data_IF_761160508241
#
_entry.id   IF_761160508241
#
_cell.length_a   1.000
_cell.length_b   1.000
_cell.length_c   1.000
_cell.angle_alpha   90.00
_cell.angle_beta   90.00
_cell.angle_gamma   90.00
#
_symmetry.space_group_name_H-M   'P 1'
#
loop_
_entity.id
_entity.type
_entity.pdbx_description
1 polymer ?
#
# COMPACT_ATOMS: atom_id res chain seq x y z
N UNK A 1 -6.91 12.19 -15.09
CA UNK A 1 -7.16 13.01 -13.68
C UNK A 1 -6.96 10.65 -13.16
N UNK A 2 -6.94 11.13 -12.16
CA UNK A 2 -6.68 10.05 -10.92
C UNK A 2 -8.15 10.02 -10.15
N UNK A 3 -8.37 8.33 -9.99
CA UNK A 3 -9.36 8.15 -9.62
C UNK A 3 -9.97 7.17 -8.12
N UNK A 4 -10.17 7.55 -7.07
CA UNK A 4 -10.10 6.51 -5.52
C UNK A 4 -11.02 5.50 -5.85
N UNK A 5 -10.76 4.21 -6.73
CA UNK A 5 -11.48 3.44 -6.60
C UNK A 5 -12.11 2.55 -5.24
N UNK A 6 -10.73 2.20 -3.92
CA UNK A 6 -11.68 1.69 -3.10
C UNK A 6 -10.48 1.84 -1.86
N UNK A 7 -10.87 1.71 -0.81
CA UNK A 7 -10.22 1.86 0.42
C UNK A 7 -10.36 1.06 1.23
N UNK A 8 -9.41 0.74 2.39
CA UNK A 8 -9.51 -0.22 3.60
C UNK A 8 -8.33 0.65 4.77
N UNK A 9 -9.19 0.75 5.44
CA UNK A 9 -8.51 0.86 6.86
C UNK A 9 -8.72 -0.37 7.95
N UNK A 10 -7.65 -0.69 8.62
CA UNK A 10 -7.84 -2.56 9.30
C UNK A 10 -7.23 -1.30 10.57
N UNK A 11 -7.55 -1.59 11.80
CA UNK A 11 -7.17 -1.83 13.14
C UNK A 11 -6.27 -2.36 13.92
N UNK A 12 -5.12 -1.96 14.30
CA UNK A 12 -4.14 -2.78 14.88
C UNK A 12 -4.44 -4.15 15.38
N UNK A 13 -3.62 -5.07 14.96
CA UNK A 13 -3.72 -6.44 15.07
C UNK A 13 -2.47 -6.77 16.63
N UNK A 14 -1.82 -6.04 16.35
CA UNK A 14 -0.75 -6.66 17.21
C UNK A 14 -0.03 -4.55 17.31
N UNK A 15 0.44 -4.52 18.23
CA UNK A 15 1.38 -2.68 18.12
C UNK A 15 2.74 -3.18 17.74
N UNK A 16 3.12 -2.38 16.78
CA UNK A 16 5.05 -2.31 16.85
C UNK A 16 5.63 -1.40 17.73
N UNK A 17 6.95 -2.23 18.06
CA UNK A 17 7.39 -1.71 19.44
C UNK A 17 6.84 -1.92 20.65
N UNK A 18 5.87 -2.79 20.66
CA UNK A 18 5.80 -3.92 21.94
C UNK A 18 6.68 -5.36 22.21
N UNK A 19 6.35 -6.23 23.15
CA UNK A 19 7.08 -7.38 23.15
C UNK A 19 6.23 -8.20 21.61
N UNK A 20 5.61 -8.01 21.41
CA UNK A 20 4.49 -8.91 20.42
C UNK A 20 5.22 -8.79 18.93
N UNK A 21 5.58 -10.03 18.17
CA UNK A 21 6.25 -10.33 17.24
C UNK A 21 5.28 -9.09 16.22
N UNK A 22 5.25 -8.73 15.18
CA UNK A 22 5.02 -7.86 14.24
C UNK A 22 4.09 -8.65 13.16
N UNK A 23 2.78 -9.16 12.44
CA UNK A 23 2.27 -10.48 11.80
C UNK A 23 1.75 -10.20 10.57
N UNK A 24 2.23 -8.57 9.96
CA UNK A 24 1.54 -8.22 8.80
C UNK A 24 0.28 -8.59 8.60
N UNK A 25 -0.54 -8.57 9.63
CA UNK A 25 -1.74 -9.01 9.37
C UNK A 25 -2.84 -8.23 9.04
N UNK A 26 -2.94 -6.66 9.78
CA UNK A 26 -3.33 -5.68 9.34
C UNK A 26 -3.26 -4.95 8.23
N UNK A 27 -2.07 -4.92 7.54
CA UNK A 27 -1.62 -4.42 6.36
C UNK A 27 -2.29 -5.43 5.12
N UNK A 28 -2.22 -6.80 5.57
CA UNK A 28 -2.48 -7.85 4.63
C UNK A 28 -4.00 -7.76 4.25
N UNK A 29 -4.79 -7.58 5.38
CA UNK A 29 -6.19 -7.41 5.61
C UNK A 29 -7.02 -6.16 4.78
N UNK A 30 -5.98 -5.20 4.87
CA UNK A 30 -6.47 -3.75 4.66
C UNK A 30 -6.03 -4.30 2.76
N UNK A 31 -5.07 -4.28 2.37
CA UNK A 31 -4.73 -4.61 1.11
C UNK A 31 -5.82 -5.66 0.59
N UNK A 32 -6.31 -6.79 1.12
CA UNK A 32 -7.34 -8.17 0.85
C UNK A 32 -8.58 -7.09 0.59
N UNK A 33 -9.10 -6.67 1.56
CA UNK A 33 -10.47 -6.15 1.84
C UNK A 33 -10.75 -4.76 0.10
N UNK A 34 -9.52 -4.46 0.25
CA UNK A 34 -9.66 -3.56 -0.54
C UNK A 34 -9.88 -4.27 -2.15
N UNK A 35 -8.84 -4.89 -2.62
CA UNK A 35 -8.99 -5.64 -3.59
C UNK A 35 -10.42 -6.65 -3.86
N UNK A 36 -11.31 -6.88 -2.75
CA UNK A 36 -11.97 -7.91 -2.57
C UNK A 36 -13.56 -6.63 -3.03
N UNK A 37 -13.57 -5.05 -2.44
CA UNK A 37 -14.14 -4.53 -2.81
C UNK A 37 -14.53 -4.05 -4.24
N UNK A 38 -13.30 -4.09 -4.85
CA UNK A 38 -12.89 -3.62 -6.50
C UNK A 38 -13.44 -4.91 -7.28
N UNK A 39 -13.02 -6.09 -6.51
CA UNK A 39 -13.44 -7.65 -7.76
C UNK A 39 -11.78 -7.91 -8.32
N UNK A 40 -11.06 -7.47 -7.57
CA UNK A 40 -9.47 -7.75 -7.97
C UNK A 40 -9.08 -8.87 -7.58
N UNK A 41 -8.92 -9.80 -8.35
CA UNK A 41 -8.48 -11.38 -7.74
C UNK A 41 -7.13 -11.34 -7.69
N UNK A 42 -6.45 -10.84 -8.52
CA UNK A 42 -4.99 -10.59 -8.29
C UNK A 42 -4.44 -8.74 -8.73
N UNK A 43 -3.65 -8.82 -8.74
CA UNK A 43 -3.44 -7.32 -8.81
C UNK A 43 -2.32 -7.47 -9.67
N UNK A 44 -2.12 -6.27 -10.43
CA UNK A 44 -0.94 -6.68 -11.37
C UNK A 44 -1.09 -5.01 -11.85
N UNK A 45 0.04 -3.99 -11.33
CA UNK A 45 0.31 -3.18 -11.26
C UNK A 45 1.49 -1.89 -10.69
N UNK A 46 1.72 -0.92 -10.45
CA UNK A 46 2.62 -0.05 -9.18
C UNK A 46 1.61 -0.44 -7.85
N UNK A 47 2.41 -0.64 -7.12
CA UNK A 47 2.52 -0.75 -5.91
C UNK A 47 3.38 0.45 -4.95
N UNK A 48 2.75 1.48 -3.89
CA UNK A 48 3.71 2.35 -3.23
C UNK A 48 3.52 1.54 -1.87
N UNK A 49 5.04 1.64 -1.53
CA UNK A 49 4.61 1.12 0.00
C UNK A 49 5.22 2.82 0.77
N UNK A 50 5.08 1.94 2.36
CA UNK A 50 5.97 3.04 3.02
C UNK A 50 7.42 2.42 3.64
N UNK A 51 7.98 1.88 3.58
CA UNK A 51 9.07 1.23 4.09
C UNK A 51 10.04 2.36 3.68
N UNK A 52 10.40 2.96 5.02
CA UNK A 52 11.24 3.66 5.57
C UNK A 52 12.88 3.48 6.60
N UNK A 53 13.45 2.25 6.01
CA UNK A 53 14.48 1.68 6.93
C UNK A 53 14.38 1.03 8.67
N UNK A 54 12.95 1.51 9.49
CA UNK A 54 12.25 0.91 10.37
C UNK A 54 12.52 -0.24 10.10
N UNK A 55 12.57 -1.23 11.29
CA UNK A 55 13.10 -2.58 11.24
C UNK A 55 11.64 -3.28 11.71
N UNK A 56 10.87 -2.97 12.16
CA UNK A 56 9.33 -3.26 12.38
C UNK A 56 8.19 -3.09 11.26
N UNK A 57 8.58 -2.16 10.37
CA UNK A 57 8.18 -1.81 9.02
C UNK A 57 8.59 -3.30 8.10
N UNK A 58 9.63 -2.95 7.86
CA UNK A 58 10.10 -4.14 7.23
C UNK A 58 9.77 -5.58 7.65
N UNK A 59 9.85 -5.52 8.81
CA UNK A 59 9.18 -6.79 9.60
C UNK A 59 7.44 -7.22 9.41
N UNK A 60 6.81 -6.27 8.81
CA UNK A 60 5.51 -5.92 9.05
C UNK A 60 4.78 -5.89 7.59
N UNK A 61 5.48 -5.43 6.64
CA UNK A 61 5.89 -5.72 5.01
C UNK A 61 5.68 -6.84 4.65
N UNK A 62 7.28 -7.67 5.03
CA UNK A 62 7.78 -8.91 4.30
C UNK A 62 6.24 -10.13 5.48
N UNK A 63 6.12 -9.88 6.56
CA UNK A 63 5.17 -11.18 7.06
C UNK A 63 3.62 -10.43 6.08
N UNK A 64 3.31 -9.44 5.33
CA UNK A 64 2.14 -8.92 4.67
C UNK A 64 2.23 -9.53 3.02
N UNK A 65 3.29 -9.23 2.79
CA UNK A 65 3.77 -9.98 1.78
C UNK A 65 3.51 -11.18 1.69
N UNK A 66 4.16 -12.13 2.37
CA UNK A 66 3.37 -13.88 2.56
C UNK A 66 2.14 -13.56 2.63
N UNK A 67 1.40 -13.34 3.37
CA UNK A 67 -0.28 -13.35 3.04
C UNK A 67 -0.80 -12.93 2.01
N UNK A 68 -0.32 -11.90 1.47
CA UNK A 68 -0.52 -11.59 0.58
C UNK A 68 0.01 -12.02 -0.89
N UNK A 69 0.48 -13.14 -1.31
CA UNK A 69 0.88 -13.89 -2.48
C UNK A 69 0.10 -14.60 -3.47
N UNK A 70 -1.11 -15.09 -2.43
CA UNK A 70 -1.54 -15.10 -4.03
C UNK A 70 -2.88 -13.90 -4.65
N UNK A 71 -2.55 -12.58 -4.03
CA UNK A 71 -3.42 -12.03 -4.10
C UNK A 71 -2.76 -11.03 -5.02
N UNK A 72 -1.26 -10.88 -5.62
CA UNK A 72 -0.51 -9.89 -6.36
C UNK A 72 0.49 -10.76 -7.56
N UNK A 73 0.59 -10.72 -8.51
CA UNK A 73 1.16 -11.15 -9.00
C UNK A 73 2.80 -10.86 -9.33
N UNK A 74 3.52 -11.34 -10.10
CA UNK A 74 5.01 -11.71 -10.01
C UNK A 74 5.30 -10.29 -10.63
N UNK A 75 4.81 -9.29 -11.41
CA UNK A 75 4.62 -8.19 -12.22
C UNK A 75 4.54 -6.80 -11.45
N UNK A 76 3.64 -7.12 -10.25
CA UNK A 76 3.54 -5.84 -9.09
C UNK A 76 5.02 -5.24 -9.17
N UNK A 77 4.98 -3.77 -9.61
CA UNK A 77 6.08 -2.95 -9.12
C UNK A 77 5.99 -2.42 -7.97
N UNK A 78 7.18 -2.37 -7.36
CA UNK A 78 6.85 -2.21 -5.79
C UNK A 78 7.35 -0.56 -5.58
N UNK A 79 7.24 0.84 -5.48
CA UNK A 79 8.08 2.39 -5.25
C UNK A 79 7.82 2.30 -3.97
N UNK A 80 9.14 2.68 -3.04
CA UNK A 80 9.02 3.47 -1.90
C UNK A 80 9.47 5.03 -1.56
N UNK A 81 9.20 5.46 -1.76
CA UNK A 81 9.30 7.15 -1.63
C UNK A 81 10.39 7.77 -0.78
N UNK A 82 10.49 7.02 0.56
CA UNK A 82 11.33 6.95 1.52
C UNK A 82 12.79 7.01 0.94
N UNK A 83 13.22 6.15 -0.44
CA UNK A 83 14.28 5.80 -1.07
C UNK A 83 14.99 7.16 -1.56
N UNK A 84 13.94 7.95 -2.39
CA UNK A 84 14.80 9.66 -2.76
C UNK A 84 14.13 10.46 -1.51
N UNK A 85 13.06 10.14 -1.16
CA UNK A 85 12.55 11.49 0.10
C UNK A 85 13.20 11.97 1.58
N UNK A 86 13.65 10.39 1.73
CA UNK A 86 13.84 10.05 3.43
C UNK A 86 12.37 9.92 3.94
N UNK A 87 12.80 9.97 5.54
CA UNK A 87 11.17 9.31 6.32
C UNK A 87 10.53 10.92 6.23
N UNK A 88 9.00 10.60 5.75
CA UNK A 88 8.15 11.92 5.95
C UNK A 88 7.00 12.05 6.73
N UNK A 89 6.61 10.62 7.83
CA UNK A 89 6.45 11.08 8.87
C UNK A 89 4.75 10.86 8.01
N UNK A 90 4.03 11.46 8.98
CA UNK A 90 2.67 11.48 8.93
C UNK A 90 2.28 11.71 7.70
N UNK A 91 2.98 12.28 6.66
CA UNK A 91 2.47 12.95 5.35
C UNK A 91 2.94 11.68 4.30
N UNK A 92 3.59 10.45 4.57
CA UNK A 92 3.82 9.69 3.61
C UNK A 92 2.74 9.12 2.84
N UNK A 93 1.49 8.65 2.99
CA UNK A 93 0.53 8.13 2.53
C UNK A 93 0.06 9.34 1.44
N UNK A 94 -0.03 10.87 2.18
CA UNK A 94 -0.59 12.00 1.12
C UNK A 94 0.88 11.65 0.26
N UNK A 95 1.90 11.75 0.19
CA UNK A 95 3.15 11.31 -1.04
C UNK A 95 2.69 10.62 -1.99
N UNK A 96 2.06 9.46 -1.41
CA UNK A 96 2.11 8.22 -2.14
C UNK A 96 1.01 8.29 -2.84
N UNK A 97 -0.18 8.99 -2.56
CA UNK A 97 -1.42 9.21 -3.30
C UNK A 97 -1.04 10.52 -4.48
N UNK A 98 -0.41 11.24 -4.18
CA UNK A 98 0.03 11.99 -4.79
C UNK A 98 1.02 11.66 -5.99
N UNK A 99 2.06 10.85 -5.89
CA UNK A 99 2.87 9.91 -6.87
C UNK A 99 2.14 9.06 -7.67
N UNK A 100 1.18 8.20 -6.89
CA UNK A 100 0.65 7.52 -8.18
C UNK A 100 -0.68 8.05 -8.66
N UNK A 101 -1.52 9.68 -8.06
CA UNK A 101 -2.08 10.22 -9.15
C UNK A 101 -1.23 10.74 -10.13
N UNK A 102 0.62 11.40 -10.08
CA UNK A 102 0.87 11.75 -10.85
C UNK A 102 1.30 10.56 -11.96
N UNK A 103 1.91 9.90 -11.66
CA UNK A 103 2.22 8.54 -12.02
C UNK A 103 0.74 8.17 -13.11
N UNK A 104 -0.47 7.78 -12.91
CA UNK A 104 -1.77 7.81 -13.58
C UNK A 104 -1.38 8.63 -14.79
N UNK A 105 -1.61 9.78 -14.29
CA UNK A 105 -1.71 11.17 -15.06
C UNK A 105 -1.03 11.00 -16.14
N UNK A 106 0.51 10.80 -16.02
CA UNK A 106 1.80 10.61 -17.16
C UNK A 106 1.87 9.30 -17.61
N UNK A 107 0.94 8.19 -17.38
CA UNK A 107 0.97 7.18 -18.41
C UNK A 107 2.49 6.31 -17.62
N UNK A 108 2.63 6.90 -16.80
CA UNK A 108 3.55 5.52 -15.86
C UNK A 108 3.36 4.38 -15.07
N UNK A 109 2.00 4.96 -14.77
CA UNK A 109 1.34 3.75 -14.59
C UNK A 109 0.01 3.84 -15.53
N UNK A 110 -0.46 2.53 -15.88
CA UNK A 110 -1.23 2.38 -17.21
C UNK A 110 -2.66 1.93 -16.41
N UNK A 111 -2.80 0.97 -15.53
CA UNK A 111 -4.17 0.27 -14.99
C UNK A 111 -4.87 0.77 -13.60
N UNK A 112 -3.88 0.60 -12.87
CA UNK A 112 -3.80 1.09 -11.36
C UNK A 112 -2.76 1.05 -10.81
N UNK A 113 -2.91 1.94 -9.27
CA UNK A 113 -1.98 2.07 -8.19
C UNK A 113 -2.47 1.59 -6.67
N UNK A 114 -1.69 0.77 -6.18
CA UNK A 114 -2.19 0.44 -5.29
C UNK A 114 -1.30 1.13 -4.42
N UNK A 115 -1.97 1.45 -3.02
CA UNK A 115 -1.18 2.38 -2.40
C UNK A 115 -1.24 1.77 -0.74
N UNK A 116 -0.17 1.35 -0.04
CA UNK A 116 -0.19 0.61 1.30
C UNK A 116 0.19 1.63 2.44
N UNK A 117 0.16 1.48 3.95
CA UNK A 117 1.11 2.23 4.34
C UNK A 117 0.23 1.94 5.74
N UNK A 118 1.46 1.94 7.06
CA UNK A 118 1.32 1.08 8.41
C UNK A 118 1.13 2.16 9.18
N UNK A 119 0.82 2.53 10.45
CA UNK A 119 0.51 3.17 11.71
C UNK A 119 1.64 2.38 12.92
N UNK A 120 2.51 3.37 13.66
CA UNK A 120 3.43 3.00 14.63
C UNK A 120 1.76 2.31 15.86
N UNK A 121 0.73 2.54 15.64
CA UNK A 121 -0.28 1.97 16.49
C UNK A 121 -0.66 0.95 15.97
N UNK A 122 0.06 0.53 15.10
CA UNK A 122 -0.18 -1.24 14.32
C UNK A 122 -1.01 -1.24 13.17
N UNK A 123 -2.34 -0.20 13.10
CA UNK A 123 -3.00 0.09 12.15
C UNK A 123 -2.88 0.26 10.82
N UNK A 124 -3.03 -0.66 9.71
CA UNK A 124 -2.79 -0.04 8.34
C UNK A 124 -4.19 0.26 7.31
N UNK A 125 -3.41 1.02 6.43
CA UNK A 125 -4.49 1.23 5.59
C UNK A 125 -4.09 0.82 3.90
N UNK A 126 -4.88 0.33 2.92
CA UNK A 126 -4.79 0.69 1.34
C UNK A 126 -5.45 1.27 0.69
N UNK A 127 -5.11 1.69 -0.44
CA UNK A 127 -6.12 2.79 -1.31
C UNK A 127 -5.83 2.12 -2.66
N UNK A 128 -6.37 1.73 -3.55
CA UNK A 128 -6.52 1.82 -5.20
C UNK A 128 -7.11 3.31 -5.79
N UNK A 129 -5.80 3.54 -6.72
CA UNK A 129 -5.69 4.74 -7.63
C UNK A 129 -6.66 4.02 -9.04
N UNK A 130 -7.58 4.27 -10.04
CA UNK A 130 -7.58 4.29 -11.20
C UNK A 130 -7.14 5.45 -12.33
N UNK A 131 -6.84 5.29 -13.65
CA UNK A 131 -7.06 6.72 -14.53
C UNK A 131 -8.67 6.93 -14.28
N UNK A 132 -8.84 8.33 -14.32
CA UNK A 132 -10.25 8.76 -14.78
C UNK A 132 -10.44 8.34 -15.86
N UNK A 133 -12.17 8.17 -16.33
CA UNK A 133 -12.59 8.67 -17.69
C UNK A 133 -12.06 9.30 -18.50
N UNK A 134 -11.50 8.88 -19.25
CA UNK A 134 -11.42 10.00 -20.46
C UNK A 134 -12.29 10.38 -20.46
N UNK A 135 -12.08 12.43 -20.68
CA UNK A 135 -13.59 12.85 -21.31
C UNK A 135 -13.43 13.31 -22.95
#
# INVERSE_FOLDING_TARGET
>A
MAVLEGWAVTPAVTRPLSDQPVTGEALATAVSETLAQLQIERFDGVAIGDLNGESWRSQDWGSALVRLGPLLTDRVEWLFPSDSLGETGAASAAIAICLGATALARGYAIDAVLISASAESGAAACAVLSPGAAN
#
